data_IF_551283248797
#
_entry.id   IF_551283248797
#
_cell.length_a   1.000
_cell.length_b   1.000
_cell.length_c   1.000
_cell.angle_alpha   90.00
_cell.angle_beta   90.00
_cell.angle_gamma   90.00
#
_symmetry.space_group_name_H-M   'P 1'
#
loop_
_entity.id
_entity.type
_entity.pdbx_description
1 polymer ?
#
# COMPACT_ATOMS: atom_id res chain seq x y z
N UNK A 1 16.03 15.69 3.03
CA UNK A 1 15.43 15.29 2.75
C UNK A 1 15.38 13.81 2.79
N UNK A 2 16.35 12.90 2.86
CA UNK A 2 16.68 11.66 3.58
C UNK A 2 15.37 11.57 4.87
N UNK A 3 14.94 12.50 5.73
CA UNK A 3 14.46 12.10 7.12
C UNK A 3 12.50 11.81 6.71
N UNK A 4 11.99 12.31 6.02
CA UNK A 4 10.95 12.55 5.40
C UNK A 4 10.52 11.12 5.19
N UNK A 5 11.43 10.04 4.57
CA UNK A 5 11.01 8.79 4.08
C UNK A 5 10.60 7.67 4.97
N UNK A 6 11.92 8.01 6.15
CA UNK A 6 11.63 7.45 6.86
C UNK A 6 10.61 7.24 8.43
N UNK A 7 9.88 7.98 8.07
CA UNK A 7 9.12 8.58 9.03
C UNK A 7 7.44 7.98 8.68
N UNK A 8 7.33 7.93 7.30
CA UNK A 8 6.08 7.24 6.98
C UNK A 8 5.44 5.60 7.10
N UNK A 9 6.80 5.15 7.32
CA UNK A 9 6.51 3.25 7.02
C UNK A 9 6.05 2.78 8.33
N UNK A 10 5.70 2.94 9.42
CA UNK A 10 5.49 2.63 10.59
C UNK A 10 3.94 2.69 11.28
N UNK A 11 2.81 3.19 10.30
CA UNK A 11 2.01 2.54 9.87
C UNK A 11 1.27 2.63 8.46
N UNK A 12 1.86 2.12 7.56
CA UNK A 12 1.49 2.55 6.08
C UNK A 12 0.93 1.46 5.40
N UNK A 13 0.30 0.19 5.54
CA UNK A 13 -0.57 -0.82 5.52
C UNK A 13 -2.43 0.17 5.13
N UNK A 14 -2.86 1.27 5.90
CA UNK A 14 -3.86 1.45 6.31
C UNK A 14 -3.80 2.93 5.52
N UNK A 15 -3.07 3.19 4.91
CA UNK A 15 -3.04 4.75 4.10
C UNK A 15 -3.43 5.16 2.54
N UNK A 16 -4.49 3.93 2.51
CA UNK A 16 -3.95 3.67 0.73
C UNK A 16 -5.59 3.38 0.59
N UNK A 17 -6.66 2.70 1.56
CA UNK A 17 -8.12 3.03 0.74
C UNK A 17 -9.05 3.89 2.12
N UNK A 18 -9.03 5.08 1.07
CA UNK A 18 -9.37 6.36 1.77
C UNK A 18 -11.42 5.75 1.21
N UNK A 19 -12.22 6.03 1.63
CA UNK A 19 -13.28 5.76 0.35
C UNK A 19 -13.58 6.55 -0.74
N UNK A 20 -13.38 6.13 -2.07
CA UNK A 20 -13.72 6.62 -3.21
C UNK A 20 -14.83 8.01 -3.45
N UNK A 21 -14.39 8.65 -2.96
CA UNK A 21 -15.43 9.78 -3.09
C UNK A 21 -14.65 11.21 -2.86
N UNK A 22 -13.32 11.19 -2.34
CA UNK A 22 -12.46 12.61 -2.50
C UNK A 22 -11.34 12.74 -3.16
N UNK A 23 -10.58 11.22 -3.46
CA UNK A 23 -9.00 11.21 -4.07
C UNK A 23 -9.88 11.51 -5.67
N UNK A 24 -9.21 13.07 -5.84
CA UNK A 24 -9.19 13.12 -7.65
C UNK A 24 -8.79 11.97 -8.43
N UNK A 25 -8.89 11.68 -9.43
CA UNK A 25 -8.54 10.93 -10.42
C UNK A 25 -7.22 10.52 -11.14
N UNK A 26 -6.31 11.18 -10.08
CA UNK A 26 -4.75 11.20 -10.68
C UNK A 26 -3.66 10.39 -9.47
N UNK A 27 -4.19 10.06 -8.62
CA UNK A 27 -2.70 9.92 -7.71
C UNK A 27 -2.91 7.69 -7.49
N UNK A 28 -1.40 7.47 -7.92
CA UNK A 28 -0.90 6.33 -8.63
C UNK A 28 -0.57 5.64 -7.08
N UNK A 29 -0.94 4.36 -7.09
CA UNK A 29 -0.98 4.24 -5.25
C UNK A 29 0.13 3.31 -5.49
N UNK A 30 1.05 3.83 -4.18
CA UNK A 30 2.10 2.16 -3.91
C UNK A 30 1.26 1.45 -2.48
N UNK A 31 1.15 -0.25 -2.52
CA UNK A 31 0.53 -0.67 -1.53
C UNK A 31 2.28 -1.31 -1.28
N UNK A 32 2.95 -1.14 -0.42
CA UNK A 32 3.65 -2.19 0.35
C UNK A 32 3.52 -3.28 0.49
N UNK A 33 2.69 -3.25 1.52
CA UNK A 33 1.83 -4.88 1.78
C UNK A 33 0.38 -4.58 2.01
N UNK A 34 -0.50 -5.45 1.42
CA UNK A 34 -1.74 -5.62 1.71
C UNK A 34 -1.88 -6.70 2.86
N UNK A 35 -2.90 -5.53 4.10
CA UNK A 35 -3.57 -6.12 5.19
C UNK A 35 -4.80 -6.53 4.78
N UNK A 36 -4.83 -8.14 4.07
CA UNK A 36 -6.51 -8.60 3.93
C UNK A 36 -5.60 -9.97 4.78
N UNK A 37 -7.14 -10.53 5.95
CA UNK A 37 -6.69 -11.90 6.37
C UNK A 37 -7.24 -12.39 5.67
N UNK A 38 -6.05 -13.33 5.82
CA UNK A 38 -6.09 -15.04 4.87
C UNK A 38 -7.23 -15.91 6.10
N UNK A 39 -7.87 -16.36 4.66
CA UNK A 39 -9.15 -17.23 5.62
C UNK A 39 -8.45 -18.22 6.73
N UNK A 40 -7.41 -18.82 6.52
CA UNK A 40 -7.13 -19.62 7.54
C UNK A 40 -6.25 -18.79 8.91
N UNK A 41 -6.10 -17.57 9.29
CA UNK A 41 -5.93 -16.73 10.09
C UNK A 41 -7.35 -15.65 10.32
N UNK A 42 -8.42 -16.25 9.89
CA UNK A 42 -9.74 -15.44 10.40
C UNK A 42 -10.06 -16.13 11.57
N UNK A 43 -10.54 -15.25 12.43
CA UNK A 43 -11.08 -15.48 13.88
C UNK A 43 -12.09 -16.16 14.36
N UNK A 44 -12.76 -17.07 14.76
CA UNK A 44 -13.70 -17.71 14.50
C UNK A 44 -14.96 -16.52 14.95
N UNK A 45 -16.10 -16.79 14.45
CA UNK A 45 -16.65 -15.40 14.69
C UNK A 45 -17.74 -14.95 15.98
N UNK A 46 -17.53 -15.66 16.64
CA UNK A 46 -17.75 -15.96 18.25
C UNK A 46 -16.72 -15.35 18.89
N UNK A 47 -15.35 -15.29 18.58
CA UNK A 47 -14.12 -15.14 19.06
C UNK A 47 -14.15 -13.23 18.98
N UNK A 48 -14.50 -12.89 17.72
CA UNK A 48 -14.76 -11.58 17.18
C UNK A 48 -15.90 -10.77 18.34
N UNK A 49 -16.67 -11.45 18.87
CA UNK A 49 -18.33 -10.87 19.05
C UNK A 49 -17.34 -10.60 20.68
N UNK A 50 -17.01 -11.69 21.49
CA UNK A 50 -16.51 -11.61 22.51
C UNK A 50 -15.55 -10.52 22.50
N UNK A 51 -14.48 -10.70 21.92
CA UNK A 51 -13.52 -9.57 22.10
C UNK A 51 -14.25 -8.04 21.68
N UNK A 52 -14.75 -7.78 20.72
CA UNK A 52 -16.13 -6.86 20.84
C UNK A 52 -16.73 -6.61 21.71
N UNK A 53 -17.09 -7.37 22.76
CA UNK A 53 -17.77 -6.89 24.12
C UNK A 53 -16.61 -6.75 25.16
N UNK A 54 -15.91 -7.74 25.49
CA UNK A 54 -14.63 -7.11 26.12
C UNK A 54 -13.49 -5.92 25.82
N UNK A 55 -13.94 -4.78 24.51
CA UNK A 55 -13.51 -3.93 23.96
C UNK A 55 -14.27 -3.02 25.06
N UNK A 56 -15.36 -3.01 25.05
CA UNK A 56 -16.29 -2.03 25.71
C UNK A 56 -16.11 -1.64 27.45
N UNK A 57 -15.71 -2.77 27.70
CA UNK A 57 -15.51 -2.83 29.12
C UNK A 57 -13.67 -1.98 29.59
N UNK A 58 -12.45 -3.00 28.72
CA UNK A 58 -10.74 -2.70 29.02
C UNK A 58 -10.40 -2.51 27.42
N UNK A 59 -10.94 -1.09 27.03
CA UNK A 59 -10.47 -0.86 25.61
C UNK A 59 -9.16 -0.44 25.68
N UNK A 60 -8.62 -0.18 26.46
CA UNK A 60 -7.57 0.74 26.68
C UNK A 60 -5.98 -0.50 27.03
N UNK A 61 -6.31 -1.93 27.67
CA UNK A 61 -5.77 -3.17 27.80
C UNK A 61 -4.98 -3.45 27.34
N UNK A 62 -3.35 -3.39 27.47
CA UNK A 62 -2.21 -4.51 26.46
C UNK A 62 -2.32 -5.96 26.37
N UNK A 63 -3.36 -6.17 26.36
CA UNK A 63 -3.22 -7.75 26.29
C UNK A 63 -3.64 -8.40 25.32
N UNK A 64 -3.12 -7.80 23.83
CA UNK A 64 -3.03 -8.71 22.91
C UNK A 64 -1.87 -9.31 22.59
N UNK A 65 -1.94 -10.50 22.58
CA UNK A 65 -0.40 -11.19 22.21
C UNK A 65 -0.01 -10.55 21.44
N UNK A 66 1.51 -10.64 20.59
CA UNK A 66 1.78 -10.53 20.00
C UNK A 66 3.37 -10.89 20.29
N UNK A 67 3.97 -10.91 18.75
CA UNK A 67 5.38 -11.36 19.05
C UNK A 67 6.13 -10.11 18.61
N UNK A 68 6.94 -10.76 18.91
CA UNK A 68 8.25 -9.46 18.62
C UNK A 68 8.41 -8.92 17.37
N UNK A 69 7.30 -8.15 16.73
CA UNK A 69 7.61 -7.58 15.40
C UNK A 69 8.85 -7.13 14.93
N UNK A 70 9.52 -6.72 15.60
CA UNK A 70 10.63 -6.14 14.95
C UNK A 70 11.76 -7.56 14.86
N UNK A 71 11.92 -8.42 15.46
CA UNK A 71 12.49 -10.04 14.97
C UNK A 71 12.18 -10.62 13.91
N UNK A 72 10.98 -10.59 13.46
CA UNK A 72 10.17 -11.18 12.27
C UNK A 72 10.03 -10.09 11.03
N UNK A 73 10.21 -8.86 11.12
CA UNK A 73 9.73 -7.80 10.12
C UNK A 73 10.81 -7.19 9.45
N UNK A 74 12.28 -6.82 10.09
CA UNK A 74 13.05 -6.63 9.78
C UNK A 74 14.28 -7.70 9.67
N UNK A 75 14.77 -8.14 8.52
CA UNK A 75 15.77 -9.36 8.12
C UNK A 75 17.39 -8.61 8.63
N UNK A 76 17.66 -7.30 8.11
CA UNK A 76 18.84 -6.63 8.92
C UNK A 76 19.04 -6.65 10.54
N UNK A 77 20.00 -6.66 10.61
CA UNK A 77 19.97 -7.10 12.34
C UNK A 77 20.35 -5.43 13.12
N UNK A 78 20.98 -4.68 12.18
CA UNK A 78 21.58 -3.68 12.59
C UNK A 78 20.20 -2.58 12.57
N UNK A 79 18.98 -2.99 11.63
CA UNK A 79 17.95 -2.37 11.24
C UNK A 79 17.08 -2.58 12.68
N UNK A 80 17.36 -3.58 13.05
CA UNK A 80 16.31 -3.84 14.76
C UNK A 80 17.15 -3.22 15.55
N UNK A 81 18.49 -2.94 15.62
CA UNK A 81 19.32 -2.50 16.74
C UNK A 81 18.62 -0.55 16.47
N UNK A 82 18.37 -0.16 15.39
CA UNK A 82 18.19 1.23 15.59
C UNK A 82 17.05 1.54 15.93
N UNK A 83 15.75 0.70 14.91
CA UNK A 83 14.69 0.50 15.49
C UNK A 83 13.99 0.35 17.02
N UNK A 84 14.91 -0.50 17.52
CA UNK A 84 14.97 -1.23 19.40
C UNK A 84 15.25 0.07 20.32
N UNK A 85 16.08 0.83 19.95
CA UNK A 85 17.09 2.09 20.31
C UNK A 85 16.22 2.96 19.52
N UNK A 86 15.14 3.27 19.02
CA UNK A 86 14.18 4.94 18.37
C UNK A 86 13.60 5.12 20.04
N UNK A 87 13.54 6.37 20.72
CA UNK A 87 13.12 6.53 21.55
C UNK A 87 11.34 6.77 21.25
N UNK A 88 10.80 7.52 20.13
CA UNK A 88 9.09 7.14 18.92
C UNK A 88 8.46 5.63 18.84
N UNK A 89 9.38 5.02 18.73
CA UNK A 89 8.86 3.34 18.31
C UNK A 89 8.01 3.05 19.72
N UNK A 90 6.51 2.62 19.73
CA UNK A 90 5.92 2.04 20.47
C UNK A 90 6.47 0.27 21.14
N UNK A 91 6.67 0.11 21.77
CA UNK A 91 7.51 -1.08 22.50
C UNK A 91 6.56 -2.05 22.94
N UNK A 92 5.53 -1.49 23.57
CA UNK A 92 4.52 -2.33 24.52
C UNK A 92 3.20 -3.06 23.31
N UNK A 93 2.79 -3.92 24.38
CA UNK A 93 1.67 -4.57 23.51
C UNK A 93 0.53 -3.74 22.93
N UNK A 94 -0.07 -3.98 21.76
CA UNK A 94 -1.29 -3.46 21.15
C UNK A 94 -2.06 -3.24 22.05
N UNK A 95 -3.07 -2.29 22.00
CA UNK A 95 -4.28 -1.95 23.44
C UNK A 95 -5.37 -2.84 22.48
N UNK A 96 -6.16 -3.67 23.23
CA UNK A 96 -7.51 -4.40 22.72
C UNK A 96 -8.40 -3.23 21.79
N UNK A 97 -9.10 -1.89 22.21
CA UNK A 97 -9.23 -1.90 20.77
C UNK A 97 -8.72 -1.57 19.93
N UNK A 98 -6.96 -0.91 19.74
CA UNK A 98 -6.70 -0.77 18.44
C UNK A 98 -6.90 -1.53 17.68
N UNK A 99 -6.40 -3.14 18.41
CA UNK A 99 -6.41 -4.37 17.38
C UNK A 99 -7.94 -4.68 16.86
N UNK A 100 -9.12 -4.38 17.66
CA UNK A 100 -10.20 -4.89 17.40
C UNK A 100 -10.27 -3.83 15.83
N UNK A 101 -9.87 -2.59 16.15
CA UNK A 101 -10.52 -1.42 14.81
C UNK A 101 -9.36 -2.24 14.01
N UNK A 102 -8.50 -2.27 13.75
CA UNK A 102 -7.68 -3.24 13.03
C UNK A 102 -8.29 -3.84 12.26
N UNK A 103 -8.75 -5.46 13.05
CA UNK A 103 -9.76 -6.49 12.30
C UNK A 103 -10.54 -5.98 11.77
N UNK A 104 -11.35 -5.22 12.30
CA UNK A 104 -12.47 -4.41 11.64
C UNK A 104 -12.49 -3.96 10.29
N UNK A 105 -11.52 -2.97 10.20
CA UNK A 105 -11.40 -2.42 9.22
C UNK A 105 -10.57 -3.39 7.86
N UNK A 106 -9.75 -4.21 8.62
CA UNK A 106 -9.79 -5.64 7.58
C UNK A 106 -10.28 -5.79 6.53
N UNK A 107 -11.24 -6.62 7.63
CA UNK A 107 -12.82 -7.23 7.33
C UNK A 107 -13.46 -6.64 6.39
N UNK A 108 -14.05 -4.79 6.73
CA UNK A 108 -14.67 -4.33 5.62
C UNK A 108 -13.78 -3.94 4.55
N UNK A 109 -12.93 -3.66 4.22
CA UNK A 109 -11.42 -3.67 3.31
C UNK A 109 -11.59 -4.59 2.20
N UNK A 110 -11.71 -5.90 3.16
CA UNK A 110 -11.62 -7.02 2.07
C UNK A 110 -13.26 -7.49 1.27
N UNK A 111 -13.85 -7.11 1.90
CA UNK A 111 -15.36 -6.57 1.08
C UNK A 111 -15.33 -6.10 0.06
N UNK A 112 -14.45 -5.45 0.15
CA UNK A 112 -14.71 -3.74 -0.95
C UNK A 112 -13.40 -3.55 -2.05
N UNK A 113 -12.63 -5.12 -2.54
CA UNK A 113 -11.52 -4.94 -2.73
C UNK A 113 -11.57 -4.31 -4.72
N UNK A 114 -12.75 -5.29 -4.97
CA UNK A 114 -13.61 -5.03 -6.18
C UNK A 114 -13.60 -2.97 -6.44
N UNK A 115 -13.70 -3.02 -5.72
CA UNK A 115 -13.69 -1.22 -5.68
C UNK A 115 -12.47 -0.19 -6.15
N UNK A 116 -11.66 -1.07 -5.67
CA UNK A 116 -9.94 -0.50 -6.14
C UNK A 116 -10.05 0.08 -7.55
N UNK A 117 -9.77 1.06 -8.25
CA UNK A 117 -9.78 1.51 -9.73
C UNK A 117 -8.74 2.07 -10.23
N UNK A 118 -8.17 2.84 -8.88
CA UNK A 118 -6.77 3.47 -9.14
C UNK A 118 -5.65 2.71 -9.81
N UNK A 119 -4.79 3.20 -10.61
CA UNK A 119 -3.80 2.63 -10.74
C UNK A 119 -2.61 2.32 -9.44
N UNK A 120 -1.98 1.16 -9.61
CA UNK A 120 -1.09 0.65 -8.46
C UNK A 120 -0.35 -0.18 -8.29
N UNK A 121 0.61 -0.77 -7.69
CA UNK A 121 2.16 -1.59 -7.94
C UNK A 121 1.73 -2.08 -5.99
N UNK A 122 1.98 -3.34 -6.39
CA UNK A 122 1.84 -3.85 -4.94
C UNK A 122 3.65 -5.25 -5.08
N UNK A 123 4.30 -4.41 -3.80
CA UNK A 123 5.51 -5.31 -3.61
C UNK A 123 5.67 -5.72 -2.34
N UNK A 124 5.73 -7.30 -2.57
CA UNK A 124 5.52 -7.92 -0.83
C UNK A 124 6.72 -9.18 -1.48
N UNK A 125 7.19 -9.31 -0.04
CA UNK A 125 7.89 -10.14 0.88
C UNK A 125 7.69 -11.66 0.38
N UNK A 126 8.18 -12.43 0.03
CA UNK A 126 7.71 -14.10 -0.34
C UNK A 126 8.17 -14.87 1.54
N UNK A 127 8.62 -13.99 1.83
CA UNK A 127 9.00 -14.83 3.56
C UNK A 127 8.39 -13.72 4.25
N UNK A 128 8.00 -13.24 4.26
CA UNK A 128 6.82 -11.94 5.07
C UNK A 128 6.06 -12.96 5.77
N UNK A 129 6.71 -12.55 7.35
CA UNK A 129 5.75 -13.64 8.71
C UNK A 129 5.02 -12.16 9.22
N UNK A 130 4.65 -11.72 9.08
CA UNK A 130 3.85 -10.33 9.04
C UNK A 130 2.69 -10.09 8.43
N UNK A 131 2.74 -10.27 7.24
CA UNK A 131 1.78 -10.16 6.82
C UNK A 131 1.66 -11.11 5.67
N UNK A 132 0.52 -11.99 4.98
CA UNK A 132 0.41 -13.10 4.57
C UNK A 132 0.76 -12.70 2.76
N UNK A 133 1.23 -13.10 2.16
CA UNK A 133 1.34 -13.08 0.42
C UNK A 133 -0.36 -12.99 -0.22
N UNK A 134 -0.60 -14.02 0.03
CA UNK A 134 -2.15 -14.56 -0.13
C UNK A 134 -3.00 -13.56 -0.16
N UNK A 135 -2.92 -12.24 0.93
CA UNK A 135 -3.62 -11.29 0.89
C UNK A 135 -3.11 -10.22 0.31
N UNK A 136 -2.05 -9.95 -0.62
CA UNK A 136 -1.77 -9.04 -1.92
C UNK A 136 -2.17 -9.48 -3.09
N UNK A 137 -1.96 -10.96 -3.39
CA UNK A 137 -2.49 -11.43 -4.34
C UNK A 137 -3.91 -11.34 -4.52
N UNK A 138 -4.77 -11.93 -3.70
CA UNK A 138 -6.07 -11.38 -3.38
C UNK A 138 -6.55 -10.31 -3.73
N UNK A 139 -5.93 -8.94 -3.38
CA UNK A 139 -6.03 -7.51 -3.71
C UNK A 139 -5.98 -7.63 -5.43
N UNK A 140 -4.95 -7.99 -5.88
CA UNK A 140 -4.18 -7.77 -6.98
C UNK A 140 -5.73 -8.38 -8.01
N UNK A 141 -5.98 -9.71 -7.83
CA UNK A 141 -6.93 -10.32 -8.52
C UNK A 141 -8.22 -9.66 -8.22
N UNK A 142 -8.39 -9.54 -7.19
CA UNK A 142 -10.34 -8.81 -7.09
C UNK A 142 -10.41 -7.46 -7.49
N UNK A 143 -8.86 -6.43 -7.41
CA UNK A 143 -9.61 -5.26 -7.63
C UNK A 143 -9.78 -4.86 -9.24
N UNK A 144 -10.65 -4.08 -9.46
CA UNK A 144 -10.99 -3.50 -11.10
C UNK A 144 -10.41 -2.74 -11.69
N UNK A 145 -8.88 -2.04 -11.15
CA UNK A 145 -7.95 -1.66 -11.63
C UNK A 145 -7.23 -2.49 -12.90
N UNK A 146 -7.38 -1.48 -14.06
CA UNK A 146 -6.77 -1.86 -15.17
C UNK A 146 -4.98 -1.75 -15.36
N UNK A 147 -4.57 -0.50 -14.65
CA UNK A 147 -2.93 -0.70 -14.70
C UNK A 147 -2.29 -1.47 -12.56
N UNK A 148 -2.47 -2.43 -12.75
CA UNK A 148 -2.45 -2.85 -11.39
C UNK A 148 -0.47 -3.83 -11.92
N UNK A 149 0.38 -3.92 -11.31
CA UNK A 149 1.36 -4.85 -11.06
C UNK A 149 1.39 -5.30 -9.42
N UNK A 150 1.99 -6.59 -9.70
CA UNK A 150 2.16 -7.54 -8.61
C UNK A 150 3.85 -8.07 -8.59
N UNK A 151 4.47 -7.47 -7.75
CA UNK A 151 5.89 -8.23 -7.70
C UNK A 151 5.75 -8.97 -6.14
N UNK A 152 6.27 -10.04 -6.32
CA UNK A 152 6.81 -10.24 -5.14
C UNK A 152 8.31 -11.32 -5.36
N UNK A 153 8.71 -10.76 -4.07
CA UNK A 153 10.17 -11.28 -3.99
C UNK A 153 10.70 -12.37 -2.93
N UNK A 154 11.15 -13.37 -3.46
CA UNK A 154 11.41 -15.18 -3.07
C UNK A 154 12.57 -14.74 -1.67
N UNK A 155 12.40 -14.99 -0.87
CA UNK A 155 13.14 -14.49 0.38
C UNK A 155 13.06 -13.45 1.14
N UNK A 156 13.08 -12.63 0.74
CA UNK A 156 12.76 -10.87 1.09
C UNK A 156 11.51 -10.90 2.71
N UNK A 157 11.91 -10.44 3.31
CA UNK A 157 10.51 -10.15 4.76
C UNK A 157 9.38 -8.99 4.41
N UNK A 158 9.37 -8.74 5.57
CA UNK A 158 8.20 -7.81 5.56
C UNK A 158 9.03 -5.98 5.31
N UNK A 159 9.68 -5.79 5.85
CA UNK A 159 10.29 -4.28 5.53
C UNK A 159 10.88 -4.10 4.57
N UNK A 160 10.44 -4.36 2.90
CA UNK A 160 11.34 -4.64 2.14
C UNK A 160 12.31 -3.37 2.02
N UNK A 161 11.69 -1.95 2.09
CA UNK A 161 12.52 -0.42 1.83
C UNK A 161 13.50 -0.47 2.85
N UNK A 162 13.63 -0.80 3.93
CA UNK A 162 14.28 -0.55 4.86
C UNK A 162 14.96 -1.19 6.01
N UNK A 163 13.83 -2.62 5.92
CA UNK A 163 14.46 -3.53 7.04
C UNK A 163 15.25 -4.92 6.11
N UNK A 164 15.32 -4.93 4.81
CA UNK A 164 16.02 -5.81 4.06
C UNK A 164 17.32 -5.31 4.01
N UNK A 165 18.16 -6.87 3.27
CA UNK A 165 19.63 -6.54 2.95
C UNK A 165 20.04 -5.22 1.79
N UNK A 166 21.13 -4.60 1.70
CA UNK A 166 20.76 -3.34 0.77
C UNK A 166 20.55 -3.54 -0.21
N UNK A 167 21.15 -4.59 -0.96
CA UNK A 167 20.93 -5.17 -2.77
C UNK A 167 19.54 -5.21 -2.66
N UNK A 168 18.58 -5.82 -1.88
CA UNK A 168 17.42 -6.43 -2.00
C UNK A 168 16.40 -4.70 -1.95
N UNK A 169 16.72 -4.08 -0.87
CA UNK A 169 16.07 -2.89 -1.10
C UNK A 169 16.21 -2.05 -2.29
N UNK A 170 17.41 -2.00 -2.60
CA UNK A 170 17.79 -1.27 -4.14
C UNK A 170 17.23 -1.83 -5.08
N UNK A 171 16.58 -3.05 -5.40
CA UNK A 171 15.96 -4.07 -6.13
C UNK A 171 14.76 -3.43 -6.02
N UNK A 172 14.14 -3.49 -4.97
CA UNK A 172 12.71 -3.08 -4.39
C UNK A 172 12.47 -1.39 -4.95
N UNK A 173 13.23 -0.39 -4.31
CA UNK A 173 13.16 0.92 -4.81
C UNK A 173 13.46 1.04 -6.56
N UNK A 174 14.80 0.64 -7.05
CA UNK A 174 14.47 0.65 -9.06
C UNK A 174 13.06 0.08 -9.06
N UNK A 175 12.79 -1.32 -8.96
CA UNK A 175 11.17 -1.55 -9.28
C UNK A 175 10.02 -0.37 -9.02
N UNK A 176 10.34 0.30 -7.70
CA UNK A 176 9.07 1.67 -7.93
C UNK A 176 8.97 2.44 -8.75
N UNK A 177 10.99 3.31 -8.81
CA UNK A 177 10.69 4.17 -9.66
C UNK A 177 10.41 3.81 -10.71
N UNK A 178 11.01 2.79 -11.33
CA UNK A 178 10.80 2.24 -12.84
C UNK A 178 9.13 2.63 -13.36
N UNK A 179 8.32 1.97 -11.94
CA UNK A 179 7.48 1.77 -12.44
C UNK A 179 5.97 3.50 -12.19
N UNK A 180 6.80 4.11 -11.68
CA UNK A 180 6.32 5.70 -11.33
C UNK A 180 6.56 6.08 -12.99
N UNK A 181 8.04 6.35 -13.48
CA UNK A 181 8.75 6.70 -14.37
C UNK A 181 7.86 6.49 -15.50
N UNK A 182 7.33 4.73 -15.52
CA UNK A 182 6.76 4.98 -17.05
C UNK A 182 5.35 5.73 -16.89
N UNK A 183 4.02 5.57 -15.52
CA UNK A 183 3.08 6.76 -15.78
C UNK A 183 3.24 7.96 -15.55
N UNK A 184 4.83 9.02 -15.44
CA UNK A 184 4.73 10.20 -15.63
C UNK A 184 5.00 10.29 -17.33
N UNK A 185 5.72 9.46 -17.72
CA UNK A 185 6.53 9.64 -19.38
C UNK A 185 5.48 9.34 -19.86
N UNK A 186 4.42 8.35 -19.89
CA UNK A 186 2.62 8.34 -20.58
C UNK A 186 2.34 9.54 -20.22
N UNK A 187 1.79 9.65 -19.42
CA UNK A 187 1.42 11.11 -19.32
C UNK A 187 1.68 12.13 -19.85
N UNK A 188 3.09 12.96 -19.79
CA UNK A 188 3.39 13.42 -20.73
C UNK A 188 3.19 13.58 -22.67
N UNK A 189 3.43 12.06 -22.25
CA UNK A 189 2.82 12.10 -24.45
C UNK A 189 2.02 11.98 -24.41
N UNK A 190 0.62 11.84 -23.29
CA UNK A 190 -0.38 11.60 -23.83
C UNK A 190 -1.38 13.24 -23.78
N UNK A 191 -0.29 14.27 -23.02
CA UNK A 191 -0.87 15.07 -22.81
C UNK A 191 -0.13 16.51 -24.25
N UNK A 192 1.14 15.61 -24.91
CA UNK A 192 1.40 16.30 -25.91
C UNK A 192 0.66 16.37 -27.24
N UNK A 193 0.23 14.89 -27.63
CA UNK A 193 -0.60 14.66 -28.02
C UNK A 193 -1.91 15.32 -28.41
N UNK A 194 -2.38 15.68 -27.10
CA UNK A 194 -4.19 16.38 -27.24
C UNK A 194 -3.20 17.48 -27.09
N UNK A 195 -2.75 18.02 -27.12
CA UNK A 195 -1.81 19.51 -27.65
C UNK A 195 -2.08 20.02 -29.02
N UNK A 196 -1.15 18.79 -29.12
CA UNK A 196 -0.75 18.81 -31.23
C UNK A 196 -2.26 18.68 -32.05
N UNK A 197 -2.79 17.52 -31.58
CA UNK A 197 -4.37 17.67 -32.00
C UNK A 197 -5.22 18.86 -32.27
N UNK A 198 -5.21 19.49 -30.85
CA UNK A 198 -5.92 20.58 -30.27
C UNK A 198 -5.37 22.11 -31.58
N UNK A 199 -4.02 21.93 -31.64
CA UNK A 199 -3.33 22.75 -32.71
C UNK A 199 -3.91 22.08 -34.17
N UNK A 200 -3.93 21.88 -34.54
CA UNK A 200 -4.27 20.78 -35.93
C UNK A 200 -5.39 20.89 -36.11
N UNK A 201 -6.67 20.75 -35.11
CA UNK A 201 -7.80 20.92 -35.13
C UNK A 201 -7.99 22.53 -35.79
N UNK A 202 -6.96 23.41 -35.07
CA UNK A 202 -7.35 24.89 -35.17
C UNK A 202 -6.69 25.79 -35.97
N UNK A 203 -5.64 24.48 -37.04
CA UNK A 203 -5.36 25.11 -38.02
C UNK A 203 -6.33 25.15 -39.45
N UNK A 204 -7.34 24.11 -38.64
CA UNK A 204 -7.87 23.42 -39.98
C UNK A 204 -9.37 24.27 -40.22
N UNK A 205 -9.45 25.02 -39.17
CA UNK A 205 -10.84 26.00 -39.13
C UNK A 205 -10.15 26.83 -39.66
N UNK A 206 -9.04 27.41 -39.12
CA UNK A 206 -8.37 28.79 -40.16
C UNK A 206 -8.05 28.89 -41.56
N UNK A 207 -8.21 27.78 -41.97
CA UNK A 207 -7.43 27.43 -43.38
C UNK A 207 -8.83 27.88 -44.56
N UNK A 208 -9.90 28.01 -44.12
CA UNK A 208 -11.46 27.40 -44.71
C UNK A 208 -11.72 29.06 -45.54
N UNK A 209 -11.04 29.89 -45.24
CA UNK A 209 -11.57 31.55 -45.52
C UNK A 209 -10.63 32.65 -46.55
N UNK A 210 -10.14 31.78 -46.80
CA UNK A 210 -9.72 32.59 -48.24
C UNK A 210 -9.71 31.78 -49.56
N UNK A 211 -11.18 31.73 -50.57
CA UNK A 211 -11.03 31.93 -51.61
C UNK A 211 -12.57 31.88 -52.00
N UNK A 212 -12.94 33.22 -51.92
CA UNK A 212 -14.19 33.94 -52.74
C UNK A 212 -14.06 34.99 -53.34
N UNK A 213 -13.62 35.31 -54.91
CA UNK A 213 -13.35 36.19 -55.68
C UNK A 213 -13.97 36.06 -56.93
#
# INVERSE_FOLDING_TARGET
>A
MEWTMKAMENHQGFMAISPASTISSETALIITQAFVISDDLRPNPLVVNVLKKLCRIIPTWKIIPTQDIIDVAFRDLEVRKEIRSNPYCYKGRPRLQTGNQLMTVSLHLEQRLQEVSLPFLIVHGGDDKVTDPAASKLLFESARSEDKIFKLYPGMWHALTYGELPENTDIVFADIVLWLNDRVSMRMISRLESEQKFENDGLLKGGSSKDSL
#
